data_IF_981880691177
#
_entry.id   IF_981880691177
#
_cell.length_a   1.000
_cell.length_b   1.000
_cell.length_c   1.000
_cell.angle_alpha   90.00
_cell.angle_beta   90.00
_cell.angle_gamma   90.00
#
_symmetry.space_group_name_H-M   'P 1'
#
loop_
_entity.id
_entity.type
_entity.pdbx_description
1 polymer ?
#
# COMPACT_ATOMS: atom_id res chain seq x y z
N UNK A 1 7.56 24.61 7.84
CA UNK A 1 8.21 23.53 8.75
C UNK A 1 8.66 22.71 7.44
N UNK A 2 9.81 22.22 7.44
CA UNK A 2 10.11 21.37 6.40
C UNK A 2 9.85 19.74 6.80
N UNK A 3 9.93 19.18 5.82
CA UNK A 3 9.02 17.75 5.84
C UNK A 3 9.60 16.66 6.53
N UNK A 4 11.40 17.31 6.54
CA UNK A 4 12.52 16.27 7.16
C UNK A 4 12.44 16.48 8.81
N UNK A 5 11.90 17.21 8.97
CA UNK A 5 11.76 17.81 11.12
C UNK A 5 10.30 17.10 11.22
N UNK A 6 9.58 16.62 10.58
CA UNK A 6 8.09 16.36 11.18
C UNK A 6 8.20 14.15 11.11
N UNK A 7 8.68 14.11 10.23
CA UNK A 7 8.77 12.32 10.44
C UNK A 7 9.60 11.94 11.35
N UNK A 8 10.76 12.21 11.66
CA UNK A 8 10.99 12.09 13.02
C UNK A 8 10.55 12.04 13.80
N UNK A 9 9.49 13.06 14.21
CA UNK A 9 8.68 13.49 15.64
C UNK A 9 7.95 12.91 15.56
N UNK A 10 7.20 11.88 14.37
CA UNK A 10 6.01 11.10 14.53
C UNK A 10 6.53 9.67 14.26
N UNK A 11 7.80 9.12 15.02
CA UNK A 11 8.51 8.43 15.08
C UNK A 11 8.65 7.11 13.66
N UNK A 12 8.76 7.80 12.48
CA UNK A 12 8.42 7.14 11.08
C UNK A 12 9.86 7.82 10.60
N UNK A 13 10.40 6.12 9.99
CA UNK A 13 11.80 6.59 9.63
C UNK A 13 11.46 6.66 7.93
N UNK A 14 12.31 7.76 7.33
CA UNK A 14 12.05 8.46 6.00
C UNK A 14 12.94 6.98 5.06
N UNK A 15 11.99 6.58 4.46
CA UNK A 15 12.60 5.34 3.50
C UNK A 15 13.09 6.70 2.20
N UNK A 16 14.38 6.71 2.69
CA UNK A 16 15.01 7.23 1.50
C UNK A 16 16.41 6.70 1.49
N UNK A 17 16.43 5.80 0.63
CA UNK A 17 17.79 4.61 0.46
C UNK A 17 18.64 5.65 -0.22
N UNK A 18 19.65 5.16 0.99
CA UNK A 18 21.32 5.64 -0.05
C UNK A 18 21.15 4.34 -0.77
N UNK A 19 21.68 5.08 -2.18
CA UNK A 19 21.71 4.42 -3.57
C UNK A 19 21.69 3.05 -3.43
N UNK A 20 20.18 2.51 -3.51
CA UNK A 20 20.19 0.88 -3.50
C UNK A 20 19.08 0.31 -3.18
N UNK A 21 18.46 0.70 -2.03
CA UNK A 21 17.35 0.18 -1.14
C UNK A 21 15.73 0.51 -1.67
N UNK A 22 15.70 0.41 -3.38
CA UNK A 22 14.57 0.34 -4.05
C UNK A 22 13.15 -0.03 -4.23
N UNK A 23 13.25 -1.26 -2.95
CA UNK A 23 12.49 -2.16 -3.15
C UNK A 23 10.59 -1.45 -2.30
N UNK A 24 10.77 -0.82 -2.25
CA UNK A 24 9.85 -0.36 -1.16
C UNK A 24 9.27 1.20 -2.66
N UNK A 25 10.06 1.46 -3.00
CA UNK A 25 9.87 2.12 -4.12
C UNK A 25 9.28 1.86 -5.56
N UNK A 26 9.94 0.56 -5.69
CA UNK A 26 9.81 -0.21 -6.76
C UNK A 26 8.27 -1.05 -6.58
N UNK A 27 7.87 -1.40 -5.60
CA UNK A 27 6.50 -1.65 -5.12
C UNK A 27 5.37 -0.62 -5.74
N UNK A 28 5.54 0.04 -4.86
CA UNK A 28 5.18 1.65 -5.12
C UNK A 28 4.62 1.87 -6.21
N UNK A 29 5.73 1.89 -6.85
CA UNK A 29 5.40 2.21 -8.53
C UNK A 29 4.95 0.76 -9.10
N UNK A 30 4.87 0.03 -8.78
CA UNK A 30 4.12 -0.86 -9.27
C UNK A 30 2.45 -1.09 -9.09
N UNK A 31 2.16 -0.42 -8.11
CA UNK A 31 0.77 -0.36 -7.48
C UNK A 31 0.02 0.69 -7.88
N UNK A 32 0.79 2.10 -7.98
CA UNK A 32 0.41 3.17 -8.78
C UNK A 32 0.17 3.01 -10.21
N UNK A 33 1.09 2.13 -10.77
CA UNK A 33 1.09 1.84 -12.64
C UNK A 33 0.10 0.93 -12.74
N UNK A 34 -0.40 0.08 -12.08
CA UNK A 34 -1.52 -1.19 -12.15
C UNK A 34 -3.18 0.08 -12.12
N UNK A 35 -2.91 0.92 -10.68
CA UNK A 35 -4.44 1.49 -10.43
C UNK A 35 -4.38 2.55 -12.07
N UNK A 36 -3.75 3.02 -12.57
CA UNK A 36 -3.16 4.24 -13.86
C UNK A 36 -4.10 3.03 -14.91
N UNK A 37 -3.48 1.96 -15.08
CA UNK A 37 -4.35 1.17 -15.83
C UNK A 37 -5.42 0.76 -15.84
N UNK A 38 -5.98 0.53 -14.74
CA UNK A 38 -7.24 -0.28 -14.40
C UNK A 38 -8.04 0.61 -13.96
N UNK A 39 -7.75 1.97 -13.67
CA UNK A 39 -8.60 2.82 -13.17
C UNK A 39 -8.66 3.71 -14.67
N UNK A 40 -7.55 4.84 -14.24
CA UNK A 40 -7.48 5.66 -15.11
C UNK A 40 -7.62 5.46 -16.44
N UNK A 41 -6.74 4.86 -16.85
CA UNK A 41 -6.94 4.43 -18.41
C UNK A 41 -8.41 3.59 -18.70
N UNK A 42 -8.74 2.60 -18.16
CA UNK A 42 -9.79 1.94 -18.36
C UNK A 42 -11.11 2.33 -18.23
N UNK A 43 -11.32 3.17 -17.18
CA UNK A 43 -13.25 3.97 -16.82
C UNK A 43 -13.23 4.92 -17.72
N UNK A 44 -11.94 5.75 -17.74
CA UNK A 44 -12.22 7.12 -18.26
C UNK A 44 -13.25 7.34 -19.78
N UNK A 45 -13.50 8.41 -20.25
CA UNK A 45 -13.10 10.00 -19.84
C UNK A 45 -13.92 9.99 -18.65
N UNK A 46 -13.27 10.84 -17.80
CA UNK A 46 -13.79 11.22 -16.35
C UNK A 46 -14.70 12.98 -16.40
N UNK A 47 -15.31 12.99 -15.56
CA UNK A 47 -15.74 14.15 -15.83
C UNK A 47 -15.32 15.27 -15.01
N UNK A 48 -15.15 14.73 -13.60
CA UNK A 48 -15.07 15.58 -12.37
C UNK A 48 -13.90 14.90 -11.32
N UNK A 49 -13.56 15.52 -10.60
CA UNK A 49 -12.69 14.82 -9.95
C UNK A 49 -13.60 14.00 -8.61
N UNK A 50 -14.17 14.45 -8.23
CA UNK A 50 -15.39 13.48 -7.55
C UNK A 50 -15.60 11.82 -8.11
N UNK A 51 -15.82 11.82 -9.37
CA UNK A 51 -16.04 10.93 -10.44
C UNK A 51 -15.12 9.58 -10.13
N UNK A 52 -13.41 10.49 -10.19
CA UNK A 52 -12.40 9.71 -10.09
C UNK A 52 -11.82 9.22 -8.35
N UNK A 53 -12.60 10.00 -7.59
CA UNK A 53 -12.42 9.73 -5.90
C UNK A 53 -13.15 8.45 -6.03
N UNK A 54 -14.89 8.97 -6.33
CA UNK A 54 -15.44 7.28 -6.11
C UNK A 54 -14.68 6.32 -6.83
N UNK A 55 -14.64 6.21 -8.04
CA UNK A 55 -13.67 4.85 -8.50
C UNK A 55 -12.49 4.56 -7.41
N UNK A 56 -11.74 5.59 -7.28
CA UNK A 56 -10.20 5.42 -6.16
C UNK A 56 -10.94 4.54 -5.10
N UNK A 57 -12.22 4.94 -3.83
CA UNK A 57 -12.51 4.45 -3.02
C UNK A 57 -12.88 3.20 -3.14
N UNK A 58 -13.72 2.97 -4.81
CA UNK A 58 -14.43 1.42 -4.99
C UNK A 58 -13.02 0.51 -5.39
N UNK A 59 -11.98 0.80 -6.22
CA UNK A 59 -10.60 0.36 -5.96
C UNK A 59 -9.68 -0.27 -5.15
N UNK A 60 -9.49 0.96 -4.16
CA UNK A 60 -8.65 0.36 -3.43
C UNK A 60 -9.67 -0.42 -1.97
N UNK A 61 -11.24 -0.22 -1.60
CA UNK A 61 -11.66 -1.29 -1.28
C UNK A 61 -11.50 -2.85 -1.90
N UNK A 62 -11.99 -2.98 -3.44
CA UNK A 62 -11.57 -4.16 -4.26
C UNK A 62 -10.18 -4.84 -3.56
N UNK A 63 -9.24 -3.95 -3.84
CA UNK A 63 -7.94 -4.05 -4.50
C UNK A 63 -7.27 -5.19 -2.53
N UNK A 64 -8.00 -4.10 -1.42
CA UNK A 64 -7.25 -4.34 -0.18
C UNK A 64 -8.38 -5.76 0.17
N UNK A 65 -9.82 -6.00 0.07
CA UNK A 65 -10.50 -7.16 0.82
C UNK A 65 -10.74 -8.18 -0.41
N UNK A 66 -10.51 -7.83 -1.50
CA UNK A 66 -11.14 -8.64 -2.60
C UNK A 66 -9.88 -9.28 -3.68
N UNK A 67 -9.27 -8.71 -4.31
CA UNK A 67 -7.90 -8.72 -5.24
C UNK A 67 -7.34 -9.77 -4.53
N UNK A 68 -7.08 -11.12 -5.48
CA UNK A 68 -6.52 -12.25 -4.84
C UNK A 68 -4.82 -11.81 -5.59
N UNK A 69 -4.05 -12.30 -4.60
CA UNK A 69 -2.29 -12.15 -5.57
C UNK A 69 -1.33 -13.21 -5.19
N UNK A 70 -1.14 -13.37 -6.38
CA UNK A 70 -0.53 -15.20 -6.13
C UNK A 70 0.75 -14.99 -5.45
N UNK A 71 1.93 -13.76 -5.53
CA UNK A 71 2.76 -13.73 -4.62
C UNK A 71 2.64 -13.40 -3.13
N UNK A 72 1.33 -13.56 -2.87
CA UNK A 72 1.46 -13.27 -1.48
C UNK A 72 0.30 -14.86 -1.08
N UNK A 73 0.41 -15.75 -1.38
CA UNK A 73 -0.60 -17.21 -1.84
C UNK A 73 -2.23 -17.21 -2.05
N UNK A 74 -2.48 -16.11 -3.20
CA UNK A 74 -4.08 -16.16 -3.14
C UNK A 74 -5.09 -15.45 -2.43
N UNK A 75 -4.85 -14.87 -1.61
CA UNK A 75 -5.23 -14.23 -0.10
C UNK A 75 -5.30 -13.05 -0.62
N UNK A 76 -6.48 -11.84 -0.36
CA UNK A 76 -6.50 -10.71 -0.15
C UNK A 76 -5.19 -9.80 0.47
N UNK A 77 -4.81 -8.71 -0.33
CA UNK A 77 -4.19 -8.11 0.86
C UNK A 77 -4.11 -7.72 2.18
N UNK A 78 -5.76 -7.34 2.42
CA UNK A 78 -5.91 -7.07 4.01
C UNK A 78 -5.49 -8.50 4.71
N UNK A 79 -5.77 -9.31 4.14
CA UNK A 79 -5.84 -11.00 4.68
C UNK A 79 -4.40 -11.27 5.35
N UNK A 80 -3.14 -10.86 4.07
CA UNK A 80 -2.08 -11.23 4.70
C UNK A 80 -1.25 -10.12 5.64
N UNK A 81 -1.71 -8.74 5.47
CA UNK A 81 -1.32 -7.84 6.48
C UNK A 81 -1.78 -8.14 8.03
N UNK A 82 -3.15 -8.77 8.28
CA UNK A 82 -3.81 -9.37 9.42
C UNK A 82 -2.81 -10.87 10.11
N UNK A 83 -2.59 -11.73 9.16
CA UNK A 83 -1.66 -12.81 9.40
C UNK A 83 -0.30 -12.10 9.49
N UNK A 84 0.40 -11.56 9.02
CA UNK A 84 1.84 -10.59 9.47
C UNK A 84 1.56 -10.11 10.60
N UNK A 85 1.03 -9.11 11.21
CA UNK A 85 0.77 -9.01 12.46
C UNK A 85 0.21 -9.84 13.28
N UNK A 86 -0.49 -10.89 13.34
CA UNK A 86 -0.92 -11.67 14.37
C UNK A 86 0.75 -12.99 14.47
N UNK A 87 0.95 -12.99 13.11
CA UNK A 87 2.33 -13.89 13.48
C UNK A 87 3.31 -13.03 13.29
N UNK A 88 3.45 -11.42 14.37
CA UNK A 88 4.32 -11.00 14.87
C UNK A 88 4.04 -10.31 16.19
N UNK A 89 2.90 -11.17 16.83
CA UNK A 89 2.45 -10.53 18.33
C UNK A 89 2.89 -11.79 18.82
N UNK A 90 3.34 -13.16 18.12
CA UNK A 90 3.78 -14.37 18.52
C UNK A 90 5.55 -14.60 17.97
N UNK A 91 6.49 -14.18 18.53
CA UNK A 91 6.77 -13.98 20.24
C UNK A 91 7.58 -13.28 20.26
N UNK A 92 7.12 -12.05 21.37
CA UNK A 92 8.05 -11.02 21.96
C UNK A 92 7.28 -10.89 23.92
N UNK A 93 6.71 -12.08 24.06
CA UNK A 93 5.92 -12.39 25.73
C UNK A 93 6.57 -13.19 25.86
N UNK A 94 7.78 -14.12 25.28
CA UNK A 94 8.41 -15.49 26.15
C UNK A 94 9.42 -15.38 26.18
N UNK A 95 10.10 -14.47 26.99
CA UNK A 95 11.05 -13.89 27.73
C UNK A 95 11.48 -13.46 28.57
N UNK A 96 10.97 -14.18 29.93
CA UNK A 96 10.80 -13.70 31.73
C UNK A 96 10.85 -15.07 32.30
#
# INVERSE_FOLDING_TARGET
IRYTDRLPQAGVALSVGSKGDSYDNALAETIIGLYRTEVIRCRGPWRTVEDVEYATLIWVDWFSHRRLLEPIGNIPPAEREEKYYLGRETPALAAG
#
